data_IF_456074159393
#
_entry.id   IF_456074159393
#
_cell.length_a   1.000
_cell.length_b   1.000
_cell.length_c   1.000
_cell.angle_alpha   90.00
_cell.angle_beta   90.00
_cell.angle_gamma   90.00
#
_symmetry.space_group_name_H-M   'P 1'
#
loop_
_entity.id
_entity.type
_entity.pdbx_description
1 polymer ?
#
# COMPACT_ATOMS: atom_id res chain seq x y z
N UNK A 1 -15.07 11.71 -14.05
CA UNK A 1 -15.29 10.02 -13.72
C UNK A 1 -15.71 10.08 -12.35
N UNK A 2 -16.93 9.01 -12.29
CA UNK A 2 -17.49 8.34 -11.33
C UNK A 2 -16.58 7.17 -10.86
N UNK A 3 -16.15 7.09 -9.75
CA UNK A 3 -15.62 5.95 -9.51
C UNK A 3 -16.48 5.11 -8.57
N UNK A 4 -17.27 4.16 -8.57
CA UNK A 4 -18.41 3.45 -7.79
C UNK A 4 -17.37 2.04 -7.26
N UNK A 5 -17.49 1.98 -5.81
CA UNK A 5 -16.78 0.26 -5.18
C UNK A 5 -17.55 -0.42 -5.04
N UNK A 6 -17.63 -1.60 -5.34
CA UNK A 6 -18.09 -2.75 -5.23
C UNK A 6 -16.86 -3.38 -4.24
N UNK A 7 -18.55 -3.67 -3.15
CA UNK A 7 -18.63 -4.69 -1.94
C UNK A 7 -18.67 -5.93 -2.35
N UNK A 8 -17.22 -6.74 -2.24
CA UNK A 8 -17.64 -8.33 -2.58
C UNK A 8 -18.70 -8.68 -0.70
N UNK A 9 -19.44 -9.63 -1.20
CA UNK A 9 -20.38 -10.47 -0.02
C UNK A 9 -19.17 -11.13 0.81
N UNK A 10 -18.13 -11.42 0.72
CA UNK A 10 -16.70 -11.68 1.82
C UNK A 10 -16.93 -10.40 2.50
N UNK A 11 -16.92 -10.59 4.02
CA UNK A 11 -16.60 -9.67 4.51
C UNK A 11 -15.11 -9.27 5.12
N UNK A 12 -14.29 -8.43 3.59
CA UNK A 12 -13.32 -8.12 3.88
C UNK A 12 -13.22 -7.42 5.40
N UNK A 13 -12.40 -7.65 6.02
CA UNK A 13 -12.14 -6.33 7.33
C UNK A 13 -12.00 -5.44 6.63
N UNK A 14 -12.90 -4.00 6.88
CA UNK A 14 -12.74 -2.89 6.43
C UNK A 14 -11.02 -2.47 6.33
N UNK A 15 -10.49 -2.57 4.82
CA UNK A 15 -9.47 -2.70 4.53
C UNK A 15 -9.27 -1.10 4.73
N UNK A 16 -8.60 -0.53 5.47
CA UNK A 16 -8.11 1.13 6.16
C UNK A 16 -7.59 2.01 5.04
N UNK A 17 -8.57 2.32 4.20
CA UNK A 17 -8.54 2.90 3.23
C UNK A 17 -9.72 3.70 2.98
N UNK A 18 -9.44 4.80 4.24
CA UNK A 18 -10.37 6.18 4.44
C UNK A 18 -9.75 7.06 2.98
N UNK A 19 -10.26 7.11 2.16
CA UNK A 19 -9.88 8.33 1.06
C UNK A 19 -10.78 9.40 1.47
N UNK A 20 -10.17 10.36 1.81
CA UNK A 20 -10.90 11.36 2.67
C UNK A 20 -10.81 12.55 1.59
N UNK A 21 -10.30 12.45 0.50
CA UNK A 21 -10.68 13.75 -0.14
C UNK A 21 -11.83 13.55 -1.59
N UNK A 22 -12.01 11.70 -1.72
CA UNK A 22 -13.26 11.34 -2.40
C UNK A 22 -14.62 11.43 -1.80
N UNK A 23 -14.76 12.00 -0.62
CA UNK A 23 -16.21 11.96 0.38
C UNK A 23 -16.08 11.26 1.02
N UNK A 24 -17.54 10.48 1.52
CA UNK A 24 -17.82 9.55 2.04
C UNK A 24 -18.24 8.70 1.14
N UNK A 25 -17.98 7.45 0.51
CA UNK A 25 -18.33 6.93 -0.24
C UNK A 25 -19.80 6.47 -0.19
N UNK A 26 -20.55 6.62 -1.04
CA UNK A 26 -21.74 5.98 -0.80
C UNK A 26 -22.02 5.20 -1.29
N UNK A 27 -21.58 3.76 -0.42
CA UNK A 27 -21.90 2.53 -0.85
C UNK A 27 -23.51 2.42 -1.23
N UNK A 28 -24.07 2.71 -2.60
CA UNK A 28 -24.87 2.45 -3.39
C UNK A 28 -25.07 0.86 -3.63
N UNK A 29 -25.87 0.19 -3.16
CA UNK A 29 -26.31 -1.11 -3.95
C UNK A 29 -25.99 -1.00 -5.61
N UNK A 30 -25.08 -1.43 -5.91
CA UNK A 30 -24.47 -1.60 -7.12
C UNK A 30 -26.03 -2.47 -8.08
N UNK A 31 -26.67 -2.58 -7.66
CA UNK A 31 -27.77 -3.08 -9.15
C UNK A 31 -28.24 -2.38 -10.58
N UNK A 32 -26.96 -1.42 -10.18
CA UNK A 32 -27.43 -0.90 -11.73
C UNK A 32 -26.10 -1.91 -12.91
N UNK A 33 -26.86 -2.18 -14.10
CA UNK A 33 -26.68 -2.18 -15.26
C UNK A 33 -24.81 -1.90 -15.28
N UNK A 34 -24.25 -3.08 -15.21
CA UNK A 34 -22.53 -3.23 -15.61
C UNK A 34 -22.76 -2.83 -17.43
N UNK A 35 -22.54 -1.32 -17.60
CA UNK A 35 -22.44 -1.18 -19.36
C UNK A 35 -20.73 -1.98 -19.26
N UNK A 36 -20.45 -2.82 -20.02
CA UNK A 36 -19.65 -3.26 -20.43
C UNK A 36 -18.36 -2.22 -21.69
N UNK A 37 -19.20 -1.63 -22.00
CA UNK A 37 -18.84 -0.35 -23.25
C UNK A 37 -18.23 1.09 -22.71
N UNK A 38 -19.05 1.32 -21.33
CA UNK A 38 -18.67 2.42 -20.27
C UNK A 38 -17.79 2.57 -19.11
N UNK A 39 -18.03 1.12 -18.49
CA UNK A 39 -17.51 0.82 -17.27
C UNK A 39 -16.04 -0.09 -17.68
N UNK A 40 -15.25 0.27 -16.81
CA UNK A 40 -14.05 -0.34 -16.23
C UNK A 40 -13.84 -1.22 -15.16
N UNK A 41 -13.28 -2.22 -14.64
CA UNK A 41 -13.54 -2.94 -13.50
C UNK A 41 -11.75 -2.59 -13.17
N UNK A 42 -11.71 -1.76 -12.06
CA UNK A 42 -10.26 -2.31 -11.30
C UNK A 42 -10.10 -2.83 -10.03
N UNK A 43 -9.24 -3.75 -10.57
CA UNK A 43 -9.09 -5.22 -9.77
C UNK A 43 -7.58 -4.84 -8.84
N UNK A 44 -7.34 -4.90 -7.49
CA UNK A 44 -6.50 -5.41 -6.84
C UNK A 44 -5.48 -6.74 -7.79
N UNK A 45 -4.48 -6.74 -7.14
CA UNK A 45 -3.47 -8.03 -7.53
C UNK A 45 -4.14 -9.20 -7.03
N UNK A 46 -4.51 -9.09 -5.86
CA UNK A 46 -4.37 -10.31 -4.98
C UNK A 46 -5.81 -10.74 -5.32
N UNK A 47 -6.29 -10.06 -6.13
CA UNK A 47 -7.89 -10.11 -6.92
C UNK A 47 -7.62 -11.38 -8.57
N UNK A 48 -6.18 -10.22 -8.86
CA UNK A 48 -6.61 -10.91 -10.61
C UNK A 48 -6.51 -12.35 -10.75
N UNK A 49 -6.31 -13.60 -9.81
CA UNK A 49 -6.16 -14.34 -10.11
C UNK A 49 -7.84 -15.50 -9.90
N UNK A 50 -8.32 -14.64 -9.40
CA UNK A 50 -9.81 -14.90 -9.27
C UNK A 50 -10.83 -14.54 -9.95
N UNK A 51 -10.66 -13.18 -10.40
CA UNK A 51 -11.70 -12.56 -10.86
C UNK A 51 -11.11 -12.08 -12.23
N UNK A 52 -9.79 -12.03 -12.59
CA UNK A 52 -9.10 -11.01 -13.71
C UNK A 52 -9.84 -11.93 -15.13
N UNK A 53 -9.10 -13.14 -15.41
CA UNK A 53 -9.89 -14.73 -15.75
C UNK A 53 -11.31 -14.31 -16.32
N UNK A 54 -11.95 -14.25 -14.94
CA UNK A 54 -13.47 -14.58 -15.33
C UNK A 54 -14.15 -13.21 -16.12
N UNK A 55 -13.64 -11.77 -15.64
CA UNK A 55 -13.53 -10.63 -16.57
C UNK A 55 -13.40 -10.75 -17.99
N UNK A 56 -12.06 -11.15 -18.05
CA UNK A 56 -11.73 -11.89 -19.54
C UNK A 56 -13.07 -12.08 -20.45
N UNK A 57 -13.33 -13.76 -19.55
CA UNK A 57 -14.31 -14.68 -20.18
C UNK A 57 -15.67 -13.75 -20.89
N UNK A 58 -16.13 -12.73 -19.82
CA UNK A 58 -17.18 -12.40 -19.94
C UNK A 58 -17.01 -11.15 -20.95
N UNK A 59 -15.85 -9.89 -21.17
CA UNK A 59 -16.00 -9.69 -21.98
C UNK A 59 -15.51 -8.14 -21.65
N UNK A 60 -15.09 -8.20 -20.48
CA UNK A 60 -15.74 -7.14 -19.51
C UNK A 60 -14.08 -6.40 -19.24
N UNK A 61 -13.85 -4.99 -19.49
CA UNK A 61 -12.99 -4.42 -19.38
C UNK A 61 -12.25 -4.08 -18.01
N UNK A 62 -11.04 -4.56 -17.69
CA UNK A 62 -10.98 -4.05 -16.65
C UNK A 62 -9.36 -4.18 -16.43
N UNK A 63 -8.65 -2.80 -15.42
CA UNK A 63 -7.63 -3.22 -15.00
C UNK A 63 -7.07 -3.47 -14.06
N UNK A 64 -5.77 -3.55 -13.69
CA UNK A 64 -4.84 -4.58 -12.61
C UNK A 64 -4.65 -3.79 -11.41
N UNK A 65 -4.74 -3.71 -10.73
CA UNK A 65 -3.74 -2.42 -9.70
C UNK A 65 -3.06 -3.03 -8.47
N UNK A 66 -1.92 -2.97 -8.96
CA UNK A 66 -0.74 -3.76 -8.16
C UNK A 66 0.32 -2.48 -6.95
N UNK A 67 -0.35 -3.35 -5.92
CA UNK A 67 0.60 -2.32 -4.69
C UNK A 67 1.49 -3.11 -3.95
N UNK A 68 1.81 -4.02 -4.58
CA UNK A 68 3.37 -4.83 -4.24
C UNK A 68 3.43 -6.32 -4.87
N UNK A 69 4.29 -5.74 -5.87
CA UNK A 69 4.89 -6.17 -7.16
C UNK A 69 4.85 -7.66 -5.97
N UNK A 70 5.31 -8.15 -5.35
CA UNK A 70 5.84 -9.51 -4.66
C UNK A 70 4.07 -9.98 -4.16
N UNK A 71 3.40 -9.80 -4.06
CA UNK A 71 1.88 -10.06 -3.76
C UNK A 71 1.78 -11.02 -5.58
N UNK A 72 2.11 -11.07 -6.44
CA UNK A 72 1.63 -11.45 -7.42
C UNK A 72 2.49 -13.27 -7.75
N UNK A 73 3.16 -13.16 -6.62
CA UNK A 73 3.58 -14.33 -6.72
C UNK A 73 2.43 -15.48 -5.45
N UNK A 74 1.72 -14.94 -4.88
CA UNK A 74 0.56 -15.80 -3.92
C UNK A 74 -0.52 -16.36 -4.80
N UNK A 75 -0.14 -17.66 -4.74
CA UNK A 75 -0.90 -18.71 -5.26
C UNK A 75 -0.51 -19.67 -6.51
N UNK A 76 -1.31 -20.21 -7.35
CA UNK A 76 -1.10 -20.80 -8.35
C UNK A 76 -0.71 -20.27 -10.14
N UNK A 77 0.16 -20.13 -10.59
CA UNK A 77 0.30 -19.10 -11.61
C UNK A 77 -0.35 -19.44 -12.82
N UNK A 78 -1.43 -20.48 -12.78
CA UNK A 78 -1.86 -21.26 -14.05
C UNK A 78 -2.78 -20.22 -14.97
N UNK A 79 -3.63 -19.08 -14.51
CA UNK A 79 -4.78 -18.15 -14.32
C UNK A 79 -4.43 -16.75 -14.53
N UNK A 80 -2.49 -16.77 -13.84
CA UNK A 80 -2.49 -15.09 -13.75
C UNK A 80 -1.70 -14.33 -15.21
N UNK A 81 -1.34 -15.48 -15.92
CA UNK A 81 -0.40 -15.17 -17.21
C UNK A 81 -1.76 -14.45 -17.98
N UNK A 82 -3.27 -15.52 -18.09
CA UNK A 82 -4.29 -14.88 -18.60
C UNK A 82 -4.97 -13.62 -18.23
N UNK A 83 -5.00 -13.53 -16.88
CA UNK A 83 -5.10 -12.04 -16.45
C UNK A 83 -4.44 -11.19 -16.82
N UNK A 84 -3.54 -11.04 -16.89
CA UNK A 84 -2.45 -10.11 -16.85
C UNK A 84 -2.36 -9.66 -18.35
N UNK A 85 -2.21 -10.20 -19.04
CA UNK A 85 -2.51 -10.33 -20.53
C UNK A 85 -3.79 -9.79 -21.47
N UNK A 86 -4.77 -9.97 -20.13
CA UNK A 86 -6.30 -9.84 -21.14
C UNK A 86 -6.66 -8.94 -20.70
N UNK A 87 -6.27 -7.77 -19.47
CA UNK A 87 -5.83 -6.86 -18.49
C UNK A 87 -5.90 -5.63 -19.84
N UNK A 88 -6.67 -4.49 -19.87
CA UNK A 88 -6.44 -3.34 -20.24
C UNK A 88 -5.07 -2.59 -20.32
N UNK A 89 -5.15 -2.11 -18.74
CA UNK A 89 -4.03 -2.04 -18.45
C UNK A 89 -3.26 -2.46 -16.97
N UNK A 90 -2.36 -2.14 -16.51
CA UNK A 90 -1.89 -2.70 -15.20
C UNK A 90 -1.29 -1.24 -14.71
N UNK A 91 -2.08 -0.74 -13.57
CA UNK A 91 -1.77 0.55 -12.73
C UNK A 91 -0.92 -0.19 -11.76
N UNK A 92 0.67 0.51 -11.03
CA UNK A 92 1.88 0.04 -10.59
C UNK A 92 2.19 1.02 -10.11
N UNK A 93 2.59 1.17 -8.57
CA UNK A 93 2.93 2.10 -7.69
C UNK A 93 4.20 2.62 -7.21
N UNK A 94 5.08 1.76 -7.75
CA UNK A 94 6.36 1.75 -7.87
C UNK A 94 6.77 0.96 -9.25
N UNK A 95 8.26 1.74 -8.87
CA UNK A 95 8.96 1.15 -10.50
C UNK A 95 9.43 -0.31 -10.15
N UNK A 96 9.72 -0.71 -8.73
CA UNK A 96 9.75 -2.08 -8.40
C UNK A 96 8.94 -2.38 -8.90
N UNK A 97 7.37 -2.73 -8.60
CA UNK A 97 6.23 -3.08 -8.59
C UNK A 97 6.25 -3.32 -10.77
N UNK A 98 6.49 -2.17 -11.25
CA UNK A 98 6.64 -2.25 -12.40
C UNK A 98 7.38 -3.26 -13.06
N UNK A 99 8.67 -3.54 -12.71
CA UNK A 99 9.46 -4.61 -13.00
C UNK A 99 9.48 -5.69 -12.77
N UNK A 100 8.62 -6.40 -11.27
CA UNK A 100 7.91 -7.55 -10.72
C UNK A 100 6.82 -7.85 -11.88
N UNK A 101 6.11 -6.78 -12.32
CA UNK A 101 5.18 -7.30 -13.23
C UNK A 101 5.61 -7.50 -14.54
N UNK A 102 6.54 -6.71 -15.15
CA UNK A 102 7.38 -6.87 -16.65
C UNK A 102 8.26 -8.20 -16.61
N UNK A 103 8.81 -8.75 -15.32
CA UNK A 103 9.34 -9.84 -14.94
C UNK A 103 8.45 -11.22 -15.08
N UNK A 104 7.99 -10.75 -14.16
CA UNK A 104 6.67 -12.51 -14.39
C UNK A 104 5.43 -12.29 -15.37
N UNK A 105 5.17 -11.52 -16.05
CA UNK A 105 4.51 -11.66 -17.52
C UNK A 105 5.04 -10.88 -18.50
N UNK A 106 6.00 -11.68 -19.20
CA UNK A 106 6.87 -10.89 -20.72
C UNK A 106 5.60 -10.42 -21.36
N UNK A 107 5.91 -9.58 -22.88
CA UNK A 107 4.62 -9.04 -23.31
C UNK A 107 3.66 -7.98 -22.59
N UNK A 108 3.77 -7.36 -21.48
CA UNK A 108 2.20 -6.48 -21.14
C UNK A 108 3.05 -5.08 -20.65
N UNK A 109 4.08 -5.13 -20.78
CA UNK A 109 5.09 -4.12 -20.56
C UNK A 109 4.53 -2.56 -20.71
N UNK A 110 3.85 -2.68 -22.21
CA UNK A 110 2.97 -1.85 -23.00
C UNK A 110 2.13 -1.21 -22.10
N UNK A 111 1.22 -2.06 -21.22
CA UNK A 111 0.13 -1.74 -20.85
C UNK A 111 0.52 -1.55 -19.23
N UNK A 112 1.62 -1.32 -18.37
CA UNK A 112 1.61 -0.97 -17.53
C UNK A 112 2.24 0.96 -17.45
N UNK A 113 1.03 1.04 -16.40
CA UNK A 113 0.82 2.71 -16.11
C UNK A 113 1.58 3.17 -14.56
N UNK A 114 2.46 3.81 -14.31
CA UNK A 114 3.09 4.11 -13.43
C UNK A 114 2.18 5.35 -12.55
N UNK A 115 1.73 4.77 -11.57
CA UNK A 115 0.76 5.48 -10.57
C UNK A 115 1.19 6.46 -9.28
N UNK A 116 1.00 7.38 -9.08
CA UNK A 116 2.21 7.93 -7.54
C UNK A 116 1.12 8.20 -6.78
N UNK A 117 1.67 7.85 -5.56
CA UNK A 117 0.83 8.11 -4.24
C UNK A 117 1.08 9.64 -3.94
N UNK A 118 -0.13 9.90 -3.55
CA UNK A 118 0.06 10.94 -2.71
C UNK A 118 0.31 11.04 -1.00
N UNK A 119 1.11 12.05 -0.32
CA UNK A 119 0.85 11.79 1.31
C UNK A 119 0.26 13.03 1.42
N UNK A 120 -0.62 13.19 2.57
CA UNK A 120 -1.17 14.61 3.03
C UNK A 120 0.15 15.37 3.76
N UNK A 121 0.38 16.26 3.36
CA UNK A 121 1.36 17.50 3.65
C UNK A 121 0.81 18.44 4.27
N UNK A 122 -0.79 18.38 4.18
CA UNK A 122 -1.25 19.17 5.52
C UNK A 122 -0.96 18.58 6.98
N UNK A 123 -1.19 16.88 7.21
CA UNK A 123 -1.23 16.40 8.02
C UNK A 123 0.47 15.57 8.59
N UNK A 124 1.09 15.63 7.16
CA UNK A 124 2.76 15.27 7.82
C UNK A 124 3.26 15.90 7.51
N UNK A 125 3.78 16.81 8.23
CA UNK A 125 5.03 18.17 8.35
C UNK A 125 5.89 18.29 9.20
N UNK A 126 7.26 18.87 9.13
CA UNK A 126 8.12 18.63 10.11
C UNK A 126 7.55 19.87 10.90
N UNK A 127 7.57 19.46 12.50
CA UNK A 127 7.91 20.33 14.09
C UNK A 127 9.28 21.16 14.02
N UNK A 128 9.40 22.30 14.79
CA UNK A 128 10.41 23.20 14.58
C UNK A 128 11.08 22.29 15.81
N UNK A 129 10.14 21.72 16.73
CA UNK A 129 11.23 21.16 17.71
C UNK A 129 10.99 19.61 18.00
N UNK A 130 12.04 18.67 17.35
CA UNK A 130 12.28 17.23 17.25
C UNK A 130 12.60 16.59 18.97
N UNK A 131 11.93 16.04 19.32
CA UNK A 131 12.32 15.30 20.45
C UNK A 131 13.00 13.62 20.12
N UNK A 132 14.09 14.07 21.04
CA UNK A 132 14.90 12.03 20.76
C UNK A 132 14.04 10.97 20.84
N UNK A 133 13.06 11.07 20.10
CA UNK A 133 12.04 9.60 20.00
C UNK A 133 12.41 8.88 18.68
N UNK A 134 12.91 7.82 19.17
CA UNK A 134 12.97 6.64 17.86
C UNK A 134 11.16 5.93 17.55
N UNK A 135 10.92 5.55 16.57
CA UNK A 135 9.64 5.49 16.71
C UNK A 135 9.50 4.03 15.60
N UNK A 136 8.66 3.24 15.24
CA UNK A 136 8.99 2.12 14.79
C UNK A 136 7.18 1.31 14.69
N UNK A 137 6.78 0.60 13.86
CA UNK A 137 5.61 0.48 13.70
C UNK A 137 5.56 -2.00 14.07
N UNK A 138 5.29 -1.95 15.55
CA UNK A 138 5.39 -3.53 16.54
C UNK A 138 4.98 -4.64 15.07
N UNK A 139 3.89 -4.27 14.59
CA UNK A 139 2.99 -5.31 13.74
C UNK A 139 4.12 -5.94 12.42
N UNK A 140 4.91 -4.53 12.16
CA UNK A 140 6.07 -5.35 11.08
C UNK A 140 7.44 -5.82 10.95
N UNK A 141 7.53 -7.19 10.73
CA UNK A 141 8.31 -7.90 11.05
C UNK A 141 9.06 -7.97 12.21
N UNK A 142 7.92 -8.12 13.06
CA UNK A 142 7.60 -8.31 14.27
C UNK A 142 8.91 -8.96 15.49
N UNK A 143 9.09 -10.20 14.94
CA UNK A 143 10.92 -10.88 14.89
C UNK A 143 12.03 -10.08 14.91
N UNK A 144 12.05 -9.46 13.67
CA UNK A 144 13.75 -8.21 13.68
C UNK A 144 13.14 -7.31 14.06
N UNK A 145 12.03 -6.24 14.56
CA UNK A 145 11.96 -4.82 15.33
C UNK A 145 12.54 -5.62 16.65
N UNK A 146 11.76 -6.77 17.24
CA UNK A 146 12.43 -7.12 18.94
C UNK A 146 13.52 -7.60 19.21
N UNK A 147 14.36 -8.02 17.99
CA UNK A 147 16.09 -8.39 17.86
C UNK A 147 16.32 -7.15 18.11
N UNK A 148 16.11 -6.36 17.20
CA UNK A 148 17.18 -4.89 16.96
C UNK A 148 16.77 -3.70 18.19
N UNK A 149 15.61 -4.01 18.77
CA UNK A 149 15.03 -3.21 19.96
C UNK A 149 16.28 -3.75 20.96
N UNK A 150 16.02 -4.66 21.39
CA UNK A 150 16.43 -5.64 22.06
C UNK A 150 18.04 -5.55 22.05
N UNK A 151 18.99 -5.46 21.12
CA UNK A 151 20.56 -5.37 21.67
C UNK A 151 20.65 -3.30 21.02
N UNK A 152 19.60 -2.86 21.35
CA UNK A 152 19.82 -1.02 21.11
C UNK A 152 19.59 -0.47 22.88
N UNK A 153 18.65 -1.48 23.34
CA UNK A 153 18.16 -1.03 24.68
C UNK A 153 19.28 -0.67 25.21
N UNK A 154 20.30 -0.97 25.46
CA UNK A 154 21.91 -0.41 26.40
C UNK A 154 22.71 0.72 25.15
N UNK A 155 22.53 0.50 24.12
CA UNK A 155 23.17 1.73 23.69
C UNK A 155 22.69 3.29 23.18
N UNK A 156 21.18 3.15 23.74
CA UNK A 156 20.65 4.50 23.67
C UNK A 156 21.10 5.52 24.48
N UNK A 157 21.49 6.55 24.62
CA UNK A 157 21.52 7.61 25.51
C UNK A 157 20.44 7.76 26.16
N UNK A 158 20.82 7.90 27.79
CA UNK A 158 19.38 7.90 28.91
C UNK A 158 18.08 9.50 27.97
N UNK A 159 18.67 9.94 27.43
CA UNK A 159 17.42 10.96 26.86
C UNK A 159 16.63 10.73 25.78
N UNK A 160 17.19 9.54 25.09
CA UNK A 160 16.48 8.63 24.00
C UNK A 160 14.83 7.80 24.41
N UNK A 161 14.32 8.13 23.70
CA UNK A 161 12.93 7.38 23.84
C UNK A 161 12.41 6.45 22.96
N UNK A 162 11.81 5.13 22.93
CA UNK A 162 11.45 4.20 21.69
C UNK A 162 9.89 4.28 22.00
N UNK A 163 9.50 4.66 21.19
CA UNK A 163 7.73 4.54 21.34
C UNK A 163 6.98 4.21 20.44
N UNK A 164 6.67 2.86 20.06
CA UNK A 164 5.68 2.16 19.21
C UNK A 164 4.64 2.65 18.43
N UNK A 165 4.61 2.58 17.30
CA UNK A 165 2.84 2.99 16.65
C UNK A 165 2.46 1.78 16.62
N UNK A 166 1.61 1.86 17.59
CA UNK A 166 0.18 0.46 17.94
C UNK A 166 -0.85 1.19 18.31
N UNK A 167 -1.97 0.43 18.12
CA UNK A 167 -3.40 0.70 18.38
C UNK A 167 -3.68 2.66 18.17
N UNK A 168 -2.81 2.96 17.57
CA UNK A 168 -3.10 4.74 17.05
C UNK A 168 -3.78 4.92 15.47
N UNK A 169 -4.64 5.98 16.23
CA UNK A 169 -5.39 6.32 14.36
C UNK A 169 -4.13 7.47 14.26
N UNK A 170 -5.04 7.67 13.02
CA UNK A 170 -4.09 8.30 11.82
C UNK A 170 -3.60 9.88 12.20
N UNK A 171 -4.09 10.78 13.37
CA UNK A 171 -4.12 11.98 13.81
C UNK A 171 -3.02 11.71 14.97
N UNK A 172 -3.03 10.86 15.65
CA UNK A 172 -1.96 10.19 16.57
C UNK A 172 -0.66 9.92 16.18
N UNK A 173 -0.66 9.46 15.03
CA UNK A 173 0.59 9.27 14.13
C UNK A 173 1.10 10.09 13.50
N UNK A 174 0.74 10.94 13.15
CA UNK A 174 0.83 12.18 12.46
C UNK A 174 1.86 13.22 14.04
N UNK A 175 1.04 13.28 14.79
CA UNK A 175 1.36 14.07 16.44
C UNK A 175 3.12 13.20 16.31
N UNK A 176 3.14 11.83 16.68
CA UNK A 176 3.93 11.44 17.36
C UNK A 176 4.70 11.09 15.94
N UNK A 177 5.23 11.47 14.87
CA UNK A 177 6.11 11.79 13.64
C UNK A 177 6.57 12.72 13.66
N UNK A 178 5.70 14.15 13.91
CA UNK A 178 6.07 15.22 14.03
C UNK A 178 6.74 15.73 15.17
N UNK A 179 7.23 14.86 16.17
CA UNK A 179 8.00 14.94 16.99
C UNK A 179 8.94 14.29 17.10
N UNK A 180 9.03 13.06 16.64
CA UNK A 180 10.11 12.30 16.44
C UNK A 180 11.07 12.63 15.47
N UNK A 181 12.61 12.06 15.58
CA UNK A 181 13.66 12.13 14.70
C UNK A 181 13.76 10.65 14.04
N UNK A 182 13.36 9.83 15.04
CA UNK A 182 14.02 8.76 13.82
C UNK A 182 12.83 7.78 13.59
N UNK A 183 12.35 7.15 12.60
CA UNK A 183 11.17 6.44 12.17
C UNK A 183 12.43 4.98 11.29
N UNK A 184 11.95 3.84 12.64
CA UNK A 184 12.77 2.67 11.80
C UNK A 184 11.65 2.27 11.34
N UNK A 185 11.98 1.52 10.07
CA UNK A 185 11.23 1.09 8.82
C UNK A 185 11.43 -0.43 8.68
N UNK A 186 10.54 -1.27 9.52
CA UNK A 186 11.05 -3.02 9.75
C UNK A 186 10.33 -3.63 8.47
N UNK A 187 10.34 -3.18 7.25
CA UNK A 187 9.89 -3.90 6.29
C UNK A 187 10.34 -4.17 5.19
N UNK A 188 10.21 -5.66 4.41
CA UNK A 188 11.07 -5.96 3.22
C UNK A 188 9.89 -6.50 2.15
N UNK A 189 10.04 -6.34 1.03
CA UNK A 189 9.32 -7.05 -0.05
C UNK A 189 7.90 -6.00 -0.06
N UNK A 190 8.45 -4.48 -0.26
CA UNK A 190 7.24 -3.72 -0.19
C UNK A 190 7.39 -3.24 -1.58
N UNK A 191 5.97 -2.53 -1.81
CA UNK A 191 5.44 -2.08 -3.32
C UNK A 191 5.82 -0.64 -3.13
N UNK A 192 5.32 0.19 -1.88
CA UNK A 192 5.56 1.69 -1.66
C UNK A 192 5.01 1.15 -0.51
N UNK A 193 5.73 1.72 0.82
CA UNK A 193 5.10 1.85 1.81
C UNK A 193 4.76 3.29 2.22
N UNK A 194 3.71 3.43 2.70
CA UNK A 194 3.25 5.50 2.80
C UNK A 194 4.02 5.32 4.13
N UNK A 195 4.35 4.42 5.49
CA UNK A 195 4.57 4.93 7.15
C UNK A 195 6.24 5.58 6.94
N UNK A 196 7.03 4.77 5.83
CA UNK A 196 8.13 5.68 5.54
C UNK A 196 8.32 7.08 5.28
N UNK A 197 7.68 6.54 4.04
CA UNK A 197 7.32 8.33 3.52
C UNK A 197 6.11 9.41 3.97
N UNK A 198 5.37 8.88 4.95
CA UNK A 198 4.60 10.01 6.28
C UNK A 198 5.99 10.32 7.12
N UNK A 199 6.60 9.26 7.81
CA UNK A 199 7.75 9.73 8.53
C UNK A 199 8.59 10.83 7.93
N UNK A 200 9.15 10.44 6.34
CA UNK A 200 10.48 11.14 5.93
C UNK A 200 9.62 12.79 6.11
N UNK A 201 8.32 12.75 5.28
CA UNK A 201 7.36 13.94 5.00
C UNK A 201 7.18 14.62 6.67
N UNK A 202 7.26 14.33 7.53
CA UNK A 202 7.22 14.69 9.42
C UNK A 202 8.54 15.09 9.98
N UNK A 203 9.96 15.05 8.84
CA UNK A 203 11.08 15.49 9.29
C UNK A 203 11.89 14.53 9.99
N UNK A 204 11.77 12.67 9.64
CA UNK A 204 12.31 11.83 10.42
C UNK A 204 12.81 11.50 9.80
N UNK A 205 14.05 11.03 10.43
CA UNK A 205 15.37 10.37 10.01
C UNK A 205 14.61 8.98 9.55
N UNK A 206 14.70 8.24 8.43
CA UNK A 206 14.04 6.97 7.89
C UNK A 206 15.12 5.99 7.96
N UNK A 207 15.04 4.65 8.81
CA UNK A 207 16.20 3.94 9.17
C UNK A 207 15.76 2.59 9.01
N UNK A 208 15.99 1.59 7.90
CA UNK A 208 15.28 0.55 7.64
C UNK A 208 16.26 -0.21 6.59
N UNK A 209 15.17 -1.03 5.84
CA UNK A 209 15.96 -2.33 4.84
C UNK A 209 15.86 -1.89 3.36
N UNK A 210 17.12 -1.76 2.64
CA UNK A 210 16.81 -1.77 1.30
C UNK A 210 16.10 -2.74 0.81
N UNK A 211 15.08 -2.25 -0.20
CA UNK A 211 14.21 -3.52 -0.65
C UNK A 211 14.42 -4.42 -1.50
#
# INVERSE_FOLDING_TARGET
>A
FRVRWFESQVPLKRAFFKLRWLGKPSFSDVTGVFDAQKHMVVIPELWARKYGTQLADMGVSYAIYVQNGYYITKGQPVDLDRAYQSARCILTISDDASRCVALAFPGVEHKILRVHYSVDAQRFWPDQTKENIITYMPRKLADHSSKVLFFLRHHLPLHWKIVPIDGMNEEQVAALLKRSKIFMAFSHFEGCPLPPLEAALSGNQVIGYTG
#
